data_IF_886618494739
#
_entry.id   IF_886618494739
#
_cell.length_a   1.000
_cell.length_b   1.000
_cell.length_c   1.000
_cell.angle_alpha   90.00
_cell.angle_beta   90.00
_cell.angle_gamma   90.00
#
_symmetry.space_group_name_H-M   'P 1'
#
loop_
_entity.id
_entity.type
_entity.pdbx_description
1 polymer ?
#
# COMPACT_ATOMS: atom_id res chain seq x y z
N UNK A 1 0.52 2.43 -2.14
CA UNK A 1 1.24 4.00 -2.17
C UNK A 1 0.28 4.63 -3.12
N UNK A 2 -0.04 4.74 -4.04
CA UNK A 2 -1.16 5.43 -4.81
C UNK A 2 -2.37 5.47 -4.10
N UNK A 3 -2.93 4.86 -3.64
CA UNK A 3 -3.94 4.79 -2.87
C UNK A 3 -3.98 5.92 -1.72
N UNK A 4 -3.03 5.82 -0.75
CA UNK A 4 -2.38 6.94 0.25
C UNK A 4 -2.33 8.40 -0.69
N UNK A 5 -1.44 8.49 -1.84
CA UNK A 5 -1.39 9.82 -2.24
C UNK A 5 -3.12 10.04 -2.58
N UNK A 6 -3.92 9.70 -3.18
CA UNK A 6 -4.86 9.83 -3.74
C UNK A 6 -6.11 10.24 -2.40
N UNK A 7 -5.90 9.16 -1.65
CA UNK A 7 -6.67 9.64 -0.26
C UNK A 7 -6.32 10.86 0.45
N UNK A 8 -5.12 10.89 0.58
CA UNK A 8 -4.34 12.67 1.73
C UNK A 8 -5.07 13.45 0.54
N UNK A 9 -5.28 13.61 -0.54
CA UNK A 9 -6.00 14.66 -1.59
C UNK A 9 -7.65 14.51 -1.08
N UNK A 10 -7.69 13.79 -1.00
CA UNK A 10 -9.42 13.57 -1.29
C UNK A 10 -10.03 13.88 0.23
N UNK A 11 -9.41 13.96 1.26
CA UNK A 11 -9.33 14.19 2.59
C UNK A 11 -9.01 15.85 2.93
N UNK A 12 -7.92 16.14 2.55
CA UNK A 12 -7.75 18.13 2.09
C UNK A 12 -8.03 18.34 1.21
N UNK A 13 -8.83 17.86 0.45
CA UNK A 13 -9.86 18.37 -0.62
C UNK A 13 -11.20 18.97 0.82
N UNK A 14 -11.96 17.83 0.86
CA UNK A 14 -12.75 17.81 1.80
C UNK A 14 -12.59 19.03 2.87
N UNK A 15 -11.40 19.26 3.78
CA UNK A 15 -11.44 19.62 4.73
C UNK A 15 -11.49 21.17 4.38
N UNK A 16 -10.77 21.20 3.39
CA UNK A 16 -10.69 22.50 2.44
C UNK A 16 -12.45 23.49 2.00
N UNK A 17 -12.64 21.95 1.83
CA UNK A 17 -14.12 22.52 1.66
C UNK A 17 -15.14 22.77 2.46
N UNK A 18 -14.79 22.46 3.92
CA UNK A 18 -15.63 22.06 4.85
C UNK A 18 -15.17 23.59 5.48
N UNK A 19 -14.23 24.07 5.78
CA UNK A 19 -13.25 25.23 6.42
C UNK A 19 -13.78 26.29 5.38
N UNK A 20 -14.02 26.34 4.13
CA UNK A 20 -14.97 27.27 2.94
C UNK A 20 -16.23 27.60 3.39
N UNK A 21 -16.85 26.43 3.81
CA UNK A 21 -17.99 26.53 4.19
C UNK A 21 -19.09 26.96 5.36
N UNK A 22 -17.62 26.98 6.19
CA UNK A 22 -18.26 27.55 7.72
C UNK A 22 -17.30 28.32 7.89
N UNK A 23 -16.60 29.34 7.17
CA UNK A 23 -15.96 29.97 7.26
C UNK A 23 -15.02 30.44 8.72
N UNK A 24 -14.28 28.98 9.30
CA UNK A 24 -13.68 28.81 10.22
C UNK A 24 -12.04 28.70 10.00
N UNK A 25 -11.04 29.03 10.22
CA UNK A 25 -9.85 29.20 9.56
C UNK A 25 -9.16 28.57 10.97
N UNK A 26 -9.68 28.40 12.21
CA UNK A 26 -8.69 27.85 13.45
C UNK A 26 -8.13 26.89 14.08
N UNK A 27 -8.07 25.75 12.95
CA UNK A 27 -7.43 24.65 12.86
C UNK A 27 -6.95 23.66 11.38
N UNK A 28 -5.55 24.42 11.45
CA UNK A 28 -4.74 23.83 10.22
C UNK A 28 -4.40 22.35 10.79
N UNK A 29 -5.37 21.58 10.43
CA UNK A 29 -5.13 19.87 10.05
C UNK A 29 -4.43 20.47 8.98
N UNK A 30 -2.89 18.73 8.63
CA UNK A 30 -2.76 19.14 7.06
C UNK A 30 -2.74 17.87 6.78
N UNK A 31 -3.11 16.96 5.88
CA UNK A 31 -3.50 15.73 5.03
C UNK A 31 -2.25 15.46 4.09
N UNK A 32 -1.12 14.52 5.03
CA UNK A 32 -0.31 14.20 4.36
C UNK A 32 0.01 12.74 3.71
N UNK A 33 0.27 12.02 2.65
CA UNK A 33 0.37 10.98 1.98
C UNK A 33 1.58 10.12 2.71
N UNK A 34 2.01 9.42 3.96
CA UNK A 34 3.62 8.50 4.48
C UNK A 34 3.32 7.35 3.45
N UNK A 35 4.22 7.25 3.08
CA UNK A 35 4.90 5.27 2.44
C UNK A 35 5.73 4.67 3.35
N UNK A 36 4.72 3.64 3.58
CA UNK A 36 5.44 2.29 4.35
C UNK A 36 6.48 1.63 4.22
N UNK A 37 7.65 2.13 3.51
CA UNK A 37 8.75 1.79 3.20
C UNK A 37 10.18 3.34 3.60
N UNK A 38 11.13 2.73 3.93
CA UNK A 38 12.34 3.83 3.76
C UNK A 38 12.66 4.79 2.06
N UNK A 39 13.04 5.63 2.22
CA UNK A 39 13.14 6.36 0.90
C UNK A 39 13.87 5.60 0.07
N UNK A 40 15.26 4.82 0.49
CA UNK A 40 16.48 4.55 0.20
C UNK A 40 15.50 2.98 -0.73
N UNK A 41 14.38 2.44 -0.27
CA UNK A 41 14.17 1.38 -0.89
C UNK A 41 13.38 1.61 -1.62
N UNK A 42 13.15 2.82 -1.98
CA UNK A 42 12.28 2.75 -3.32
C UNK A 42 12.89 2.34 -4.59
N UNK A 43 14.21 2.20 -4.51
CA UNK A 43 15.15 1.39 -5.69
C UNK A 43 14.76 -0.06 -5.86
N UNK A 44 14.14 -0.66 -5.10
CA UNK A 44 13.19 -2.40 -5.10
C UNK A 44 11.69 -1.63 -5.76
N UNK A 45 11.48 -0.79 -5.74
CA UNK A 45 9.80 -0.19 -6.16
C UNK A 45 9.89 0.51 -7.49
N UNK A 46 11.07 0.30 -7.97
CA UNK A 46 10.94 1.00 -9.50
C UNK A 46 9.41 1.31 -10.42
N UNK A 47 8.64 0.60 -10.56
CA UNK A 47 7.67 0.46 -11.21
C UNK A 47 6.45 1.48 -10.15
N UNK A 48 6.71 2.02 -9.20
CA UNK A 48 6.35 3.09 -8.05
C UNK A 48 6.88 4.52 -8.59
N UNK A 49 8.41 4.48 -8.39
CA UNK A 49 9.43 5.47 -8.83
C UNK A 49 8.66 6.23 -10.04
N UNK A 50 9.31 5.20 -10.79
CA UNK A 50 8.78 5.73 -12.63
C UNK A 50 7.57 6.25 -13.00
N UNK A 51 6.11 5.45 -12.73
CA UNK A 51 5.21 6.31 -12.60
C UNK A 51 5.09 7.40 -11.92
N UNK A 52 5.62 7.63 -10.66
CA UNK A 52 6.04 9.29 -9.70
C UNK A 52 6.48 10.10 -10.87
N UNK A 53 7.43 9.82 -11.26
CA UNK A 53 8.59 10.27 -12.31
C UNK A 53 7.78 10.85 -13.92
N UNK A 54 7.34 9.69 -14.61
CA UNK A 54 6.67 9.97 -15.15
C UNK A 54 5.04 10.46 -15.52
N UNK A 55 4.32 11.11 -14.39
CA UNK A 55 3.26 11.91 -14.12
C UNK A 55 3.66 13.07 -13.53
N UNK A 56 5.08 13.00 -13.33
CA UNK A 56 5.54 14.61 -12.90
C UNK A 56 5.35 14.63 -11.40
N UNK A 57 4.90 13.98 -10.45
CA UNK A 57 4.98 14.15 -8.76
C UNK A 57 6.62 14.18 -8.54
N UNK A 58 6.35 15.38 -7.79
CA UNK A 58 7.42 15.69 -6.67
C UNK A 58 7.59 14.86 -5.89
N UNK A 59 8.99 13.93 -5.57
CA UNK A 59 9.28 13.23 -4.48
C UNK A 59 9.41 13.84 -2.86
N UNK A 60 9.76 14.87 -2.76
CA UNK A 60 10.04 15.73 -1.37
C UNK A 60 8.94 16.20 -1.20
N UNK A 61 7.55 16.47 -2.14
CA UNK A 61 5.73 16.55 -2.06
C UNK A 61 5.84 14.65 -1.37
N UNK A 62 6.45 13.71 -0.66
CA UNK A 62 6.18 12.55 -0.29
C UNK A 62 7.15 12.24 0.83
N UNK A 63 6.87 11.97 2.27
CA UNK A 63 7.22 11.67 3.01
C UNK A 63 7.46 9.88 3.46
N UNK A 64 8.30 9.59 3.83
CA UNK A 64 8.67 8.11 3.86
C UNK A 64 8.56 7.63 5.68
N UNK A 65 8.31 6.32 5.86
CA UNK A 65 8.57 6.23 7.28
C UNK A 65 9.33 5.98 7.72
N UNK A 66 10.71 6.46 7.18
CA UNK A 66 12.13 7.02 8.14
C UNK A 66 12.04 8.54 8.55
N UNK A 67 11.21 9.28 8.08
CA UNK A 67 11.28 10.58 8.12
C UNK A 67 10.25 11.54 8.77
N UNK A 68 9.44 10.51 9.53
CA UNK A 68 8.19 11.19 10.66
C UNK A 68 8.44 10.53 11.47
N UNK A 69 8.88 12.11 12.88
CA UNK A 69 8.69 11.15 13.79
C UNK A 69 7.44 11.06 14.50
N UNK A 70 7.32 9.84 14.12
CA UNK A 70 5.48 9.10 14.79
C UNK A 70 5.45 9.33 16.03
N UNK A 71 6.59 8.96 17.15
CA UNK A 71 6.61 8.91 18.68
C UNK A 71 6.81 10.24 19.05
N UNK A 72 7.73 11.26 18.37
CA UNK A 72 7.09 12.87 19.14
C UNK A 72 5.69 13.22 18.78
N UNK A 73 5.75 13.12 17.37
CA UNK A 73 3.81 13.53 17.12
C UNK A 73 2.82 13.12 17.99
N UNK A 74 3.04 11.31 18.37
CA UNK A 74 2.16 11.13 19.11
C UNK A 74 2.39 11.26 21.08
N UNK A 75 3.36 11.44 21.21
CA UNK A 75 3.51 12.14 22.63
C UNK A 75 3.24 13.64 22.56
N UNK A 76 3.46 14.08 21.74
CA UNK A 76 2.66 15.49 21.82
C UNK A 76 1.65 15.56 21.23
N UNK A 77 0.71 14.24 21.06
CA UNK A 77 -0.80 14.59 20.58
C UNK A 77 -1.26 15.39 19.66
N UNK A 78 -0.29 15.20 18.72
CA UNK A 78 -0.58 15.90 17.31
C UNK A 78 -0.53 15.03 16.01
N UNK A 79 -0.33 13.63 16.27
CA UNK A 79 -0.78 12.43 15.07
C UNK A 79 -1.98 12.02 15.21
N UNK A 80 -2.63 12.37 13.99
CA UNK A 80 -4.24 11.09 13.85
C UNK A 80 -3.52 10.34 12.59
N UNK A 81 -3.83 9.02 12.60
CA UNK A 81 -3.09 8.36 11.59
C UNK A 81 -4.15 7.05 10.94
N UNK A 82 -4.49 6.77 9.86
CA UNK A 82 -5.43 6.18 9.20
C UNK A 82 -4.40 5.21 8.13
N UNK A 83 -4.09 3.68 7.83
CA UNK A 83 -3.81 3.13 7.48
C UNK A 83 -4.67 2.29 6.30
N UNK A 84 -3.76 2.95 5.29
CA UNK A 84 -4.83 2.43 4.11
C UNK A 84 -4.62 0.85 3.52
N UNK A 85 -5.79 0.59 2.94
CA UNK A 85 -6.29 -1.10 3.21
C UNK A 85 -6.55 -1.87 4.52
N UNK A 86 -6.11 -1.45 5.36
CA UNK A 86 -6.83 -1.76 6.53
C UNK A 86 -7.61 -1.13 7.87
N UNK A 87 -7.62 0.14 7.70
CA UNK A 87 -8.62 1.35 8.48
C UNK A 87 -9.49 1.61 7.30
N UNK A 88 -9.03 2.55 6.51
CA UNK A 88 -9.94 2.73 4.97
C UNK A 88 -9.47 2.18 3.87
N UNK A 89 -10.81 1.93 2.34
CA UNK A 89 -10.21 1.45 1.32
C UNK A 89 -10.17 -0.10 1.84
N UNK A 90 -10.48 -1.16 2.67
CA UNK A 90 -10.69 -2.23 2.69
C UNK A 90 -11.08 -2.79 1.32
N UNK A 91 -10.63 -3.64 0.71
CA UNK A 91 -10.96 -5.18 -0.27
C UNK A 91 -11.82 -6.31 0.23
N UNK A 92 -12.97 -6.07 0.25
CA UNK A 92 -13.65 -7.21 0.63
C UNK A 92 -14.17 -8.40 -0.67
N UNK A 93 -13.09 -8.12 -1.24
CA UNK A 93 -13.17 -9.00 -2.34
C UNK A 93 -14.39 -8.64 -3.84
N UNK A 94 -14.58 -7.65 -3.64
CA UNK A 94 -15.21 -6.91 -4.95
C UNK A 94 -14.78 -6.26 -5.84
N UNK A 95 -13.64 -5.91 -5.40
CA UNK A 95 -12.28 -5.16 -6.53
C UNK A 95 -11.29 -6.02 -6.80
N UNK A 96 -10.47 -5.94 -7.28
CA UNK A 96 -8.91 -5.88 -7.58
C UNK A 96 -7.85 -5.13 -6.92
N UNK A 97 -7.91 -3.63 -7.31
CA UNK A 97 -7.24 -2.70 -6.45
C UNK A 97 -8.31 -1.69 -5.32
N UNK A 98 -7.32 -1.30 -4.58
CA UNK A 98 -7.86 -0.40 -3.40
C UNK A 98 -8.04 0.81 -4.44
N UNK A 99 -7.54 1.45 -5.37
CA UNK A 99 -8.01 2.32 -6.38
C UNK A 99 -9.20 2.75 -6.87
N UNK A 100 -9.57 1.53 -7.12
CA UNK A 100 -10.74 1.20 -7.50
C UNK A 100 -12.04 1.75 -6.77
N UNK A 101 -11.68 1.41 -5.33
CA UNK A 101 -12.77 1.94 -4.13
C UNK A 101 -12.82 3.60 -4.67
N UNK A 102 -11.72 4.23 -4.48
CA UNK A 102 -11.62 5.90 -4.91
C UNK A 102 -12.19 6.59 -5.77
N UNK A 103 -11.99 5.74 -6.94
CA UNK A 103 -13.08 6.04 -7.64
C UNK A 103 -15.08 5.89 -7.64
N UNK A 104 -15.09 4.55 -7.16
CA UNK A 104 -16.31 4.16 -6.82
C UNK A 104 -16.95 5.19 -5.65
N UNK A 105 -16.26 5.74 -4.63
CA UNK A 105 -16.93 6.78 -4.25
C UNK A 105 -17.67 7.93 -4.44
N UNK A 106 -19.07 7.76 -5.05
CA UNK A 106 -19.95 8.56 -6.15
C UNK A 106 -20.15 10.27 -5.35
N UNK A 107 -19.45 11.01 -4.32
CA UNK A 107 -18.94 11.86 -3.33
C UNK A 107 -18.84 13.29 -4.68
N UNK A 108 -19.35 14.28 -4.39
CA UNK A 108 -18.34 15.41 -5.22
C UNK A 108 -17.18 15.36 -5.23
N UNK A 109 -16.30 14.95 -4.05
CA UNK A 109 -14.58 14.86 -3.50
C UNK A 109 -14.30 14.26 -4.44
N UNK A 110 -14.49 13.27 -5.14
CA UNK A 110 -14.02 12.11 -6.15
C UNK A 110 -14.52 12.39 -7.35
N UNK A 111 -15.20 13.29 -7.87
CA UNK A 111 -14.90 14.15 -9.02
C UNK A 111 -13.85 15.02 -9.06
N UNK A 112 -13.53 16.02 -8.13
CA UNK A 112 -12.51 16.50 -8.52
C UNK A 112 -11.08 16.05 -8.53
N UNK A 113 -10.74 15.03 -7.53
CA UNK A 113 -9.73 13.67 -8.12
C UNK A 113 -9.81 13.44 -9.10
N UNK A 114 -10.78 13.20 -10.05
CA UNK A 114 -10.89 12.69 -11.18
C UNK A 114 -10.70 13.55 -12.09
N UNK A 115 -10.81 14.78 -11.48
CA UNK A 115 -10.82 15.72 -12.39
C UNK A 115 -8.99 16.27 -12.61
N UNK A 116 -8.30 15.61 -11.97
CA UNK A 116 -7.16 16.12 -11.30
C UNK A 116 -6.00 15.27 -12.63
N UNK A 117 -5.45 15.41 -13.48
CA UNK A 117 -5.13 14.99 -14.72
C UNK A 117 -3.96 13.80 -13.97
N UNK A 118 -2.97 14.19 -12.83
CA UNK A 118 -2.08 12.99 -12.06
C UNK A 118 -3.10 12.20 -11.61
N UNK A 119 -3.67 12.58 -11.07
CA UNK A 119 -4.56 11.82 -9.76
C UNK A 119 -4.87 10.73 -10.56
N UNK A 120 -5.68 11.16 -11.92
CA UNK A 120 -6.40 10.32 -12.73
C UNK A 120 -5.33 9.54 -13.07
N UNK A 121 -4.20 10.08 -13.69
CA UNK A 121 -3.21 8.52 -14.73
C UNK A 121 -2.66 7.60 -13.83
N UNK A 122 -2.72 8.29 -12.17
CA UNK A 122 -2.04 7.45 -10.89
C UNK A 122 -2.87 6.37 -10.46
N UNK A 123 -3.91 6.59 -10.31
CA UNK A 123 -5.23 5.15 -10.47
C UNK A 123 -5.07 4.41 -11.29
N UNK A 124 -5.73 4.92 -12.72
CA UNK A 124 -5.49 4.34 -14.02
C UNK A 124 -4.13 3.31 -13.76
N UNK A 125 -2.92 3.57 -13.63
CA UNK A 125 -1.74 3.08 -13.14
C UNK A 125 -1.82 2.10 -12.27
N UNK A 126 -2.06 2.28 -11.49
CA UNK A 126 -2.76 1.55 -10.30
C UNK A 126 -3.45 0.37 -9.92
N UNK A 127 -4.63 0.28 -10.82
CA UNK A 127 -5.41 -0.46 -10.94
C UNK A 127 -4.85 -0.96 -11.78
N UNK A 128 -4.39 -0.88 -13.06
CA UNK A 128 -3.71 -1.78 -14.19
C UNK A 128 -2.85 -2.48 -13.90
N UNK A 129 -1.97 -2.08 -12.56
CA UNK A 129 -0.64 -3.44 -12.35
C UNK A 129 -1.31 -3.98 -11.00
N UNK A 130 -2.36 -3.93 -10.41
CA UNK A 130 -2.96 -4.59 -9.12
C UNK A 130 -3.97 -5.96 -10.01
N UNK A 131 -4.36 -5.24 -11.15
CA UNK A 131 -5.52 -5.95 -11.29
C UNK A 131 -4.66 -7.19 -13.45
N UNK A 132 -3.39 -6.99 -13.53
CA UNK A 132 -2.91 -7.26 -14.46
C UNK A 132 -3.16 -6.96 -15.99
N UNK A 133 -3.53 -5.60 -16.14
CA UNK A 133 -4.22 -5.12 -17.14
C UNK A 133 -5.47 -5.91 -16.90
N UNK A 134 -6.33 -5.74 -15.95
CA UNK A 134 -7.64 -6.80 -15.67
C UNK A 134 -7.80 -8.11 -16.16
N UNK A 135 -6.50 -8.45 -16.39
CA UNK A 135 -6.56 -10.32 -16.69
C UNK A 135 -6.06 -11.21 -15.47
N UNK A 136 -6.15 -10.52 -14.40
CA UNK A 136 -5.34 -11.08 -13.14
C UNK A 136 -6.67 -12.74 -12.97
N UNK A 137 -6.03 -13.67 -12.80
CA UNK A 137 -7.18 -15.37 -12.83
C UNK A 137 -7.51 -15.44 -11.54
N UNK A 138 -8.17 -14.14 -10.49
CA UNK A 138 -8.60 -14.03 -9.22
C UNK A 138 -9.86 -14.82 -9.32
N UNK A 139 -10.14 -15.32 -7.84
CA UNK A 139 -11.48 -15.53 -7.40
C UNK A 139 -12.83 -14.46 -7.56
N UNK A 140 -12.43 -13.21 -7.77
CA UNK A 140 -13.03 -12.16 -7.87
C UNK A 140 -13.40 -11.61 -8.50
N UNK A 141 -14.24 -10.75 -8.93
CA UNK A 141 -15.38 -10.53 -9.96
C UNK A 141 -14.41 -8.77 -10.50
N UNK A 142 -13.62 -8.39 -11.28
CA UNK A 142 -12.72 -7.60 -11.92
C UNK A 142 -14.04 -6.46 -12.47
N UNK A 143 -15.68 -6.65 -12.31
CA UNK A 143 -16.28 -5.46 -13.45
C UNK A 143 -16.05 -4.10 -12.18
N UNK A 144 -15.94 -4.39 -11.68
CA UNK A 144 -15.84 -2.61 -10.75
C UNK A 144 -14.46 -1.78 -11.32
N UNK A 145 -13.42 -3.03 -10.95
CA UNK A 145 -12.51 -2.26 -11.89
C UNK A 145 -12.09 -1.96 -13.31
N UNK A 146 -12.99 -2.45 -14.11
CA UNK A 146 -13.60 -2.42 -15.34
C UNK A 146 -13.95 -1.43 -15.35
N UNK A 147 -14.84 -1.33 -14.75
CA UNK A 147 -15.92 0.54 -14.91
C UNK A 147 -15.18 1.44 -14.47
N UNK A 148 -14.57 1.55 -13.22
CA UNK A 148 -13.67 2.26 -13.08
C UNK A 148 -12.08 2.78 -14.08
N UNK A 149 -11.98 1.85 -14.50
CA UNK A 149 -10.55 2.02 -15.63
C UNK A 149 -11.05 2.26 -17.17
N UNK A 150 -12.67 2.45 -17.49
CA UNK A 150 -13.70 2.79 -18.41
C UNK A 150 -13.46 4.17 -18.11
N UNK A 151 -14.09 5.11 -16.89
CA UNK A 151 -14.35 5.91 -16.68
C UNK A 151 -12.92 6.82 -16.42
N UNK A 152 -11.89 6.49 -16.16
CA UNK A 152 -10.38 6.56 -15.90
C UNK A 152 -9.69 6.82 -17.00
N UNK A 153 -10.32 6.54 -18.96
CA UNK A 153 -9.82 6.74 -20.16
C UNK A 153 -10.77 7.60 -20.75
N UNK A 154 -12.03 7.77 -20.21
CA UNK A 154 -12.54 8.93 -20.75
C UNK A 154 -11.59 10.12 -21.40
N UNK A 155 -11.32 10.66 -22.53
CA UNK A 155 -10.94 11.77 -23.07
C UNK A 155 -9.06 11.08 -23.31
N UNK A 156 -9.19 9.67 -23.56
CA UNK A 156 -7.61 8.98 -23.54
C UNK A 156 -7.70 8.42 -24.96
N UNK A 157 -6.37 8.86 -25.29
CA UNK A 157 -6.61 7.78 -27.07
C UNK A 157 -6.59 6.70 -27.13
N UNK A 158 -7.20 5.88 -28.14
CA UNK A 158 -7.06 4.72 -28.63
C UNK A 158 -5.93 3.77 -28.10
N UNK A 159 -5.66 2.58 -27.15
CA UNK A 159 -4.93 1.58 -26.64
C UNK A 159 -4.22 2.40 -25.96
N UNK A 160 -4.65 3.44 -25.13
CA UNK A 160 -3.62 3.84 -24.09
C UNK A 160 -3.23 3.26 -22.77
N UNK A 161 -4.58 2.54 -22.40
CA UNK A 161 -4.26 1.69 -21.59
C UNK A 161 -3.62 0.45 -21.67
N UNK A 162 -3.40 -0.49 -22.80
CA UNK A 162 -2.35 -1.09 -22.99
C UNK A 162 -0.55 -0.43 -23.03
N UNK A 163 -1.06 0.10 -24.01
CA UNK A 163 0.49 1.62 -23.91
C UNK A 163 1.01 2.05 -22.65
N UNK A 164 0.03 2.32 -21.39
CA UNK A 164 0.46 2.81 -20.22
C UNK A 164 1.17 1.22 -19.74
N UNK A 165 -0.03 0.24 -19.59
CA UNK A 165 0.41 -0.77 -18.74
C UNK A 165 2.02 -1.43 -19.29
N UNK A 166 1.76 -1.42 -20.81
CA UNK A 166 3.15 -2.24 -21.43
C UNK A 166 4.48 -1.44 -20.93
N UNK A 167 4.67 0.22 -20.73
CA UNK A 167 5.33 0.94 -19.86
C UNK A 167 5.34 1.23 -18.63
N UNK A 168 4.51 0.26 -17.56
CA UNK A 168 4.40 0.05 -16.13
C UNK A 168 5.10 -0.83 -16.23
N UNK A 169 5.33 -2.05 -16.42
CA UNK A 169 6.25 -3.75 -16.93
C UNK A 169 7.33 -3.85 -17.51
N UNK A 170 7.73 -2.86 -18.29
CA UNK A 170 9.15 -2.67 -18.75
C UNK A 170 9.96 -2.26 -17.85
N UNK A 171 11.28 -3.18 -18.13
CA UNK A 171 12.53 -2.93 -17.09
C UNK A 171 13.10 -1.22 -17.54
N UNK A 172 12.77 -0.32 -16.47
CA UNK A 172 12.82 1.14 -17.18
C UNK A 172 14.48 1.30 -16.98
N UNK A 173 15.39 1.53 -17.67
CA UNK A 173 16.75 1.91 -18.03
C UNK A 173 16.73 3.06 -18.74
N UNK A 174 15.75 4.18 -18.37
CA UNK A 174 15.98 5.28 -19.16
C UNK A 174 17.01 6.29 -18.38
N UNK A 175 17.85 6.92 -19.03
CA UNK A 175 19.00 7.47 -18.12
C UNK A 175 18.19 8.54 -17.23
N UNK A 176 17.52 9.53 -17.61
CA UNK A 176 16.63 10.34 -17.33
C UNK A 176 16.09 9.99 -15.55
N UNK A 177 15.16 9.09 -15.95
CA UNK A 177 14.91 7.93 -14.50
C UNK A 177 15.61 7.42 -14.02
N UNK A 178 16.95 6.69 -14.07
CA UNK A 178 17.79 6.58 -13.48
C UNK A 178 18.68 7.58 -12.91
N UNK A 179 18.70 8.58 -13.47
CA UNK A 179 18.97 9.71 -12.32
C UNK A 179 18.53 10.52 -11.70
N UNK A 180 17.09 10.36 -11.51
CA UNK A 180 15.57 11.32 -11.00
C UNK A 180 15.85 10.35 -9.72
N UNK A 181 16.10 8.73 -10.40
CA UNK A 181 15.72 7.60 -8.99
C UNK A 181 16.99 7.92 -7.95
N UNK A 182 18.78 8.49 -8.36
CA UNK A 182 19.68 8.60 -7.53
C UNK A 182 19.45 10.35 -7.15
N UNK A 183 18.57 11.12 -7.68
CA UNK A 183 18.90 12.23 -6.69
C UNK A 183 17.40 12.46 -5.98
N UNK A 184 16.50 11.61 -6.23
CA UNK A 184 15.20 11.25 -5.25
C UNK A 184 15.19 10.15 -3.96
N UNK A 185 15.75 9.10 -4.28
CA UNK A 185 15.78 7.79 -3.58
C UNK A 185 17.19 7.69 -3.26
N UNK A 186 18.14 8.55 -3.73
CA UNK A 186 19.95 8.40 -3.08
C UNK A 186 20.52 6.83 -3.91
N UNK A 187 21.21 6.61 -3.42
CA UNK A 187 22.34 5.82 -4.01
C UNK A 187 21.67 3.98 -3.90
N UNK A 188 21.88 3.11 -5.32
CA UNK A 188 21.40 2.20 -5.60
C UNK A 188 21.88 1.52 -4.45
N UNK A 189 21.30 -0.35 -4.30
CA UNK A 189 21.90 -0.92 -3.45
C UNK A 189 23.09 -1.50 -4.00
N UNK A 190 24.11 -1.60 -3.37
CA UNK A 190 25.33 -1.97 -3.75
C UNK A 190 25.01 -3.80 -4.14
N UNK A 191 25.45 -4.02 -5.14
CA UNK A 191 25.43 -5.50 -5.81
C UNK A 191 26.25 -6.95 -5.16
N UNK A 192 27.59 -6.06 -4.53
CA UNK A 192 28.09 -6.44 -3.44
C UNK A 192 27.56 -7.38 -1.98
N UNK A 193 26.61 -9.02 -2.41
CA UNK A 193 26.34 -9.55 -1.43
C UNK A 193 27.32 -9.76 -0.67
N UNK A 194 28.21 -8.94 0.36
CA UNK A 194 28.86 -10.34 1.07
C UNK A 194 28.83 -9.59 2.62
N UNK A 195 28.25 -10.35 3.67
CA UNK A 195 27.58 -10.08 4.81
C UNK A 195 28.92 -9.86 5.99
N UNK A 196 28.97 -8.85 6.16
CA UNK A 196 30.13 -7.97 6.72
C UNK A 196 29.84 -6.98 7.50
N UNK A 197 28.79 -7.26 8.39
CA UNK A 197 28.75 -6.68 9.97
C UNK A 197 29.77 -7.43 10.83
N UNK A 198 29.91 -6.51 12.03
CA UNK A 198 31.41 -6.35 12.98
C UNK A 198 32.71 -5.83 12.32
N UNK A 199 33.22 -5.59 13.12
CA UNK A 199 34.98 -4.87 13.65
C UNK A 199 35.06 -3.96 11.86
N UNK A 200 34.26 -2.51 12.29
CA UNK A 200 34.79 -1.04 12.62
C UNK A 200 34.44 -0.61 14.12
N UNK A 201 34.61 -1.17 14.88
CA UNK A 201 34.80 -0.55 16.11
C UNK A 201 36.66 -0.73 16.90
N UNK A 202 37.29 0.11 17.37
CA UNK A 202 38.46 0.24 17.83
C UNK A 202 39.07 0.60 16.83
N UNK A 203 39.51 1.84 16.85
CA UNK A 203 40.72 1.95 16.41
C UNK A 203 41.70 3.08 17.17
N UNK A 204 42.55 3.08 17.74
CA UNK A 204 43.68 4.11 19.13
C UNK A 204 42.95 4.60 20.30
N UNK A 205 43.47 4.00 21.29
CA UNK A 205 43.99 4.52 22.65
C UNK A 205 45.10 3.70 23.51
N UNK A 206 46.47 4.08 23.21
CA UNK A 206 46.82 3.00 23.62
C UNK A 206 47.37 3.54 25.12
N UNK A 207 47.26 3.23 26.66
CA UNK A 207 48.06 3.40 27.56
C UNK A 207 47.97 2.21 28.51
N UNK A 208 49.54 2.08 28.94
CA UNK A 208 49.99 1.19 29.74
C UNK A 208 49.52 1.18 31.49
N UNK A 209 49.21 0.57 32.18
CA UNK A 209 49.73 -1.06 32.54
C UNK A 209 49.20 -1.14 33.84
N UNK A 210 49.88 -2.03 34.76
CA UNK A 210 50.94 -3.55 34.55
C UNK A 210 49.76 -4.86 34.70
N UNK A 211 50.42 -5.75 35.01
CA UNK A 211 50.03 -7.56 35.26
C UNK A 211 50.04 -7.73 36.23
N UNK A 212 48.57 -8.84 36.91
CA UNK A 212 48.98 -9.44 38.25
C UNK A 212 48.25 -11.19 37.68
N UNK A 213 49.43 -11.89 37.96
CA UNK A 213 49.36 -13.59 37.97
C UNK A 213 48.37 -14.13 38.70
N UNK A 214 47.17 -15.03 38.74
CA UNK A 214 47.38 -16.23 38.92
C UNK A 214 46.63 -17.77 37.75
N UNK A 215 47.06 -18.79 38.41
CA UNK A 215 47.16 -20.47 37.91
C UNK A 215 46.65 -21.10 38.22
N UNK A 216 46.12 -22.41 37.68
CA UNK A 216 45.56 -23.26 37.82
C UNK A 216 43.86 -23.21 38.33
N UNK A 217 43.10 -24.58 38.83
CA UNK A 217 43.38 -25.90 38.41
C UNK A 217 42.32 -26.29 37.25
N UNK A 218 42.70 -27.48 37.14
CA UNK A 218 42.05 -28.72 36.55
C UNK A 218 41.44 -29.90 37.12
N UNK A 219 39.60 -29.80 37.17
CA UNK A 219 39.52 -31.43 37.76
C UNK A 219 38.30 -31.67 36.76
N UNK A 220 38.74 -33.12 35.95
CA UNK A 220 37.62 -33.43 35.32
C UNK A 220 36.66 -34.42 35.97
N UNK A 221 35.22 -35.05 35.54
CA UNK A 221 34.86 -36.50 35.05
C UNK A 221 33.52 -36.33 34.62
N UNK A 222 33.78 -37.59 33.46
CA UNK A 222 32.73 -38.89 33.32
C UNK A 222 31.09 -38.65 33.56
N UNK A 223 30.36 -38.41 32.93
CA UNK A 223 29.59 -39.81 31.86
C UNK A 223 28.57 -40.03 32.58
N UNK A 224 27.23 -39.82 31.98
CA UNK A 224 26.70 -41.82 31.61
C UNK A 224 25.75 -41.29 29.98
N UNK A 225 25.91 -42.10 29.40
CA UNK A 225 24.50 -42.05 28.29
C UNK A 225 23.84 -42.89 29.31
N UNK A 226 22.32 -43.22 28.32
CA UNK A 226 21.88 -43.99 27.93
C UNK A 226 21.01 -44.17 26.30
N UNK A 227 21.03 -44.43 25.70
CA UNK A 227 20.56 -44.40 24.38
C UNK A 227 18.98 -45.36 24.47
N UNK A 228 17.67 -44.56 23.51
CA UNK A 228 16.97 -45.61 22.76
C UNK A 228 15.40 -45.99 22.43
N UNK A 229 15.07 -45.78 21.77
CA UNK A 229 13.92 -46.74 20.98
C UNK A 229 12.24 -46.74 21.21
N UNK A 230 11.98 -46.15 20.63
CA UNK A 230 10.78 -45.99 19.62
C UNK A 230 9.72 -47.00 19.98
N UNK A 231 8.61 -45.91 19.66
CA UNK A 231 7.53 -47.80 18.89
C UNK A 231 6.45 -46.59 18.15
N UNK A 232 6.07 -47.35 17.03
CA UNK A 232 4.63 -47.07 15.90
C UNK A 232 3.37 -47.57 16.53
N UNK A 233 2.50 -47.12 16.37
CA UNK A 233 1.00 -47.33 15.73
C UNK A 233 -0.13 -46.57 15.58
N UNK A 234 -0.90 -46.86 14.58
CA UNK A 234 -2.52 -46.46 14.55
C UNK A 234 -3.31 -47.16 14.02
N UNK A 235 -4.68 -47.16 14.11
CA UNK A 235 -5.75 -47.40 13.54
C UNK A 235 -6.68 -47.36 12.95
N UNK A 236 -7.64 -47.04 12.16
CA UNK A 236 -8.73 -46.62 11.55
C UNK A 236 -10.36 -45.96 12.23
N UNK A 237 -10.95 -45.21 11.64
CA UNK A 237 -12.08 -45.09 11.23
C UNK A 237 -13.28 -45.27 12.47
N UNK A 238 -14.05 -45.11 12.65
CA UNK A 238 -15.83 -45.00 12.09
C UNK A 238 -16.52 -43.98 12.49
N UNK A 239 -17.72 -43.69 11.93
CA UNK A 239 -19.12 -43.33 11.89
C UNK A 239 -20.31 -43.35 11.47
N UNK A 240 -20.77 -42.81 12.62
CA UNK A 240 -22.70 -42.73 11.81
C UNK A 240 -23.47 -41.14 11.97
N UNK A 241 -24.49 -41.71 11.11
CA UNK A 241 -25.81 -40.96 11.33
C UNK A 241 -26.56 -41.09 12.41
N UNK A 242 -27.77 -40.54 12.59
CA UNK A 242 -28.80 -39.53 12.19
C UNK A 242 -29.00 -38.36 13.43
N UNK A 243 -30.61 -37.90 13.64
CA UNK A 243 -31.51 -36.77 12.27
C UNK A 243 -31.91 -36.16 13.07
N UNK A 244 -32.77 -35.17 12.22
CA UNK A 244 -33.81 -33.83 12.82
C UNK A 244 -33.86 -33.02 11.78
N UNK A 245 -35.27 -32.31 11.90
CA UNK A 245 -35.89 -31.66 11.33
C UNK A 245 -36.46 -30.39 10.66
N UNK A 246 -37.06 -29.89 9.30
CA UNK A 246 -38.21 -28.88 9.38
C UNK A 246 -37.65 -27.53 9.17
N UNK A 247 -37.96 -27.14 8.34
CA UNK A 247 -38.23 -25.09 8.08
C UNK A 247 -39.65 -25.49 7.93
N UNK A 248 -40.83 -23.69 8.15
CA UNK A 248 -41.38 -22.94 7.22
C UNK A 248 -40.77 -21.69 7.18
N UNK A 249 -41.62 -20.52 7.28
CA UNK A 249 -41.26 -19.81 5.65
C UNK A 249 -40.81 -18.60 6.04
N UNK A 250 -40.91 -18.00 4.65
CA UNK A 250 -39.99 -16.37 4.60
C UNK A 250 -41.23 -14.98 5.34
N UNK A 251 -39.92 -14.36 6.01
CA UNK A 251 -40.81 -13.35 6.03
C UNK A 251 -39.91 -12.09 5.47
N UNK A 252 -40.48 -11.38 4.68
CA UNK A 252 -39.31 -10.09 4.07
C UNK A 252 -39.69 -8.96 5.07
N UNK A 253 -38.59 -8.11 4.96
CA UNK A 253 -38.29 -6.83 5.89
C UNK A 253 -37.55 -6.09 4.54
N UNK A 254 -37.76 -4.83 4.57
CA UNK A 254 -37.29 -3.64 3.29
C UNK A 254 -35.99 -3.79 3.35
N UNK A 255 -34.84 -3.61 2.73
CA UNK A 255 -34.25 -3.22 2.65
C UNK A 255 -34.39 -1.69 2.12
N UNK A 256 -33.15 -0.68 2.79
CA UNK A 256 -33.56 0.62 2.96
C UNK A 256 -31.96 1.41 2.51
N UNK A 257 -31.97 2.44 1.84
CA UNK A 257 -30.77 2.81 1.32
C UNK A 257 -29.67 2.78 0.70
N UNK A 258 -29.68 1.73 -0.18
CA UNK A 258 -28.83 1.63 -1.50
C UNK A 258 -29.14 2.22 -2.74
N UNK A 259 -28.18 3.51 -2.42
CA UNK A 259 -28.90 4.68 -3.74
C UNK A 259 -27.71 4.64 -4.97
N UNK A 260 -28.15 3.82 -6.36
CA UNK A 260 -27.90 4.54 -7.07
C UNK A 260 -28.16 5.53 -7.84
N UNK A 261 -27.13 6.65 -7.58
CA UNK A 261 -27.34 8.13 -8.59
C UNK A 261 -27.01 7.77 -9.92
N UNK A 262 -28.65 7.32 -10.87
CA UNK A 262 -28.29 7.53 -12.09
C UNK A 262 -27.66 8.83 -12.91
N UNK A 263 -27.63 10.01 -11.90
CA UNK A 263 -27.49 11.02 -12.97
C UNK A 263 -25.84 11.45 -13.26
N UNK A 264 -25.11 10.48 -12.69
CA UNK A 264 -23.86 11.00 -12.73
C UNK A 264 -23.28 10.42 -14.03
N UNK A 265 -23.80 9.33 -14.55
CA UNK A 265 -23.08 8.57 -16.01
C UNK A 265 -23.84 9.68 -17.33
N UNK A 266 -25.34 10.24 -16.62
CA UNK A 266 -25.97 11.10 -17.89
C UNK A 266 -25.24 12.99 -17.34
N UNK A 267 -24.67 13.00 -16.43
CA UNK A 267 -23.49 14.62 -16.62
C UNK A 267 -22.33 14.29 -17.25
N UNK A 268 -21.16 12.74 -17.19
CA UNK A 268 -20.36 12.51 -17.92
C UNK A 268 -20.76 12.08 -19.83
N UNK A 269 -21.73 11.38 -20.10
CA UNK A 269 -22.23 11.45 -20.96
C UNK A 269 -23.06 12.54 -22.32
N UNK A 270 -23.12 13.57 -21.57
CA UNK A 270 -24.17 14.67 -21.89
C UNK A 270 -25.56 14.22 -21.86
N UNK A 271 -26.03 13.63 -21.29
CA UNK A 271 -27.68 13.16 -21.40
C UNK A 271 -28.32 14.25 -19.83
N UNK A 272 -27.69 15.01 -19.84
CA UNK A 272 -28.66 15.96 -19.22
C UNK A 272 -29.66 16.65 -19.75
N UNK A 273 -30.80 17.33 -18.78
CA UNK A 273 -31.76 18.17 -19.59
C UNK A 273 -31.82 19.78 -19.94
N UNK A 274 -31.75 20.10 -20.96
CA UNK A 274 -31.39 21.47 -21.71
C UNK A 274 -32.17 22.71 -20.41
#
# INVERSE_FOLDING_TARGET
MVAAICYAWLLENRVRKDRKAKGDDRNECVMVPVMNVKRETMWKQRQAAWLFYHVGLDANSLLFANEVDLEGLMMAGKLSMIVIGQDVLRINGEVGSQCTILTDNYCEDAYDLLQTPVLKKLLLAAILLDTQNLNSPSQHSMARDAEAVQLLLVGSTPNYRNTLFDQLIQDQRDNAFLEALRQNYGKPPNKSGHESEEHAAHKNSERKAPSIHHREAIIQNTDNKYDAKTNKVSPKSEKPSSQGPSAPPAKANPDASRGKNKFFLAKWFGFGPK
#
